data_IF_055784626103
#
_entry.id   IF_055784626103
#
_cell.length_a   1.000
_cell.length_b   1.000
_cell.length_c   1.000
_cell.angle_alpha   90.00
_cell.angle_beta   90.00
_cell.angle_gamma   90.00
#
_symmetry.space_group_name_H-M   'P 1'
#
loop_
_entity.id
_entity.type
_entity.pdbx_description
1 polymer ?
#
# COMPACT_ATOMS: atom_id res chain seq x y z
N UNK A 1 41.23 19.62 -3.35
CA UNK A 1 40.93 20.31 -2.24
C UNK A 1 40.52 18.90 -1.25
N UNK A 2 40.97 18.13 -0.41
CA UNK A 2 40.39 17.27 0.28
C UNK A 2 39.72 17.84 1.55
N UNK A 3 39.10 16.34 2.35
CA UNK A 3 38.63 16.67 3.69
C UNK A 3 37.55 17.58 4.18
N UNK A 4 36.72 16.92 5.26
CA UNK A 4 36.79 15.51 6.01
C UNK A 4 35.64 15.15 6.53
N UNK A 5 35.74 13.87 7.33
CA UNK A 5 34.98 13.83 8.18
C UNK A 5 34.61 14.16 9.45
N UNK A 6 33.57 13.64 10.28
CA UNK A 6 33.62 14.00 11.63
C UNK A 6 32.02 14.03 12.16
N UNK A 7 30.98 13.08 12.43
CA UNK A 7 31.04 12.25 13.96
C UNK A 7 31.56 13.21 15.35
N UNK A 8 29.94 12.95 15.59
CA UNK A 8 30.55 13.49 17.42
C UNK A 8 29.18 12.13 18.43
N UNK A 9 29.41 11.92 18.96
CA UNK A 9 28.66 10.75 20.30
C UNK A 9 28.47 11.52 21.37
N UNK A 10 27.35 11.11 22.25
CA UNK A 10 27.39 10.91 23.59
C UNK A 10 26.97 12.56 23.96
N UNK A 11 26.03 12.68 24.59
CA UNK A 11 26.19 12.23 26.35
C UNK A 11 24.69 12.62 26.93
N UNK A 12 24.74 11.62 28.09
CA UNK A 12 23.57 11.54 29.38
C UNK A 12 23.64 12.97 30.04
N UNK A 13 22.64 13.36 30.93
CA UNK A 13 22.28 13.61 31.89
C UNK A 13 21.18 13.56 32.52
N UNK A 14 21.05 13.15 34.12
CA UNK A 14 19.54 13.03 35.04
C UNK A 14 20.20 14.05 35.57
N UNK A 15 18.82 14.86 36.05
CA UNK A 15 18.67 15.71 37.68
C UNK A 15 17.36 14.81 38.01
N UNK A 16 17.06 14.97 39.58
CA UNK A 16 16.10 14.55 40.60
C UNK A 16 15.22 15.39 41.54
N UNK A 17 13.96 14.91 41.86
CA UNK A 17 13.49 15.23 42.75
C UNK A 17 12.46 16.63 43.61
N UNK A 18 10.89 16.17 43.62
CA UNK A 18 10.17 16.77 44.73
C UNK A 18 9.25 16.08 44.95
N UNK A 19 8.56 15.79 45.74
CA UNK A 19 7.87 14.86 46.92
C UNK A 19 7.53 15.57 48.12
N UNK A 20 6.69 15.27 49.21
CA UNK A 20 5.16 14.79 49.01
C UNK A 20 4.55 15.34 48.37
N UNK A 21 2.60 14.61 48.78
CA UNK A 21 2.17 13.50 50.13
C UNK A 21 1.47 12.76 49.45
N UNK A 22 1.41 11.42 50.42
CA UNK A 22 -0.08 10.49 50.23
C UNK A 22 -1.01 10.87 50.37
N UNK A 23 -2.12 9.81 50.58
CA UNK A 23 -2.62 8.37 51.51
C UNK A 23 -3.51 7.20 50.22
N UNK A 24 -3.04 5.95 50.70
CA UNK A 24 -4.47 4.83 50.86
C UNK A 24 -4.76 4.60 48.92
N UNK A 25 -6.12 3.87 48.99
CA UNK A 25 -5.47 2.42 49.79
C UNK A 25 -5.99 1.31 48.75
N UNK A 26 -5.80 0.05 49.18
CA UNK A 26 -5.96 -1.15 48.60
C UNK A 26 -7.11 -1.99 49.36
N UNK A 27 -7.71 -3.17 48.93
CA UNK A 27 -7.70 -4.48 48.52
C UNK A 27 -8.05 -5.15 46.87
N UNK A 28 -7.27 -6.16 46.37
CA UNK A 28 -8.38 -7.26 45.81
C UNK A 28 -9.32 -7.62 45.24
N UNK A 29 -9.44 -8.36 44.06
CA UNK A 29 -10.16 -9.32 43.86
C UNK A 29 -9.17 -9.99 42.17
N UNK A 30 -9.35 -11.31 42.64
CA UNK A 30 -8.80 -11.72 41.26
C UNK A 30 -9.73 -12.51 40.38
N UNK A 31 -9.47 -12.70 39.54
CA UNK A 31 -10.21 -13.31 38.18
C UNK A 31 -9.47 -13.29 37.21
N UNK A 32 -8.48 -14.21 36.67
CA UNK A 32 -7.55 -14.83 34.91
C UNK A 32 -9.34 -15.55 34.46
N UNK A 33 -9.31 -14.79 33.14
CA UNK A 33 -10.26 -15.69 32.00
C UNK A 33 -9.98 -14.83 30.62
N UNK A 34 -9.29 -15.15 29.98
CA UNK A 34 -8.88 -14.94 28.40
C UNK A 34 -9.49 -16.18 27.77
N UNK A 35 -10.11 -16.21 26.88
CA UNK A 35 -10.15 -15.34 25.42
C UNK A 35 -11.24 -14.63 24.33
N UNK A 36 -10.93 -13.98 23.40
CA UNK A 36 -11.72 -14.05 22.39
C UNK A 36 -12.93 -13.32 22.41
N UNK A 37 -13.30 -12.05 22.13
CA UNK A 37 -13.72 -11.21 21.27
C UNK A 37 -13.26 -10.66 19.86
N UNK A 38 -12.29 -11.05 19.63
CA UNK A 38 -11.12 -10.06 18.44
C UNK A 38 -11.27 -11.59 17.23
N UNK A 39 -12.52 -11.34 17.27
CA UNK A 39 -12.66 -12.41 15.78
C UNK A 39 -14.30 -12.51 14.75
N UNK A 40 -14.45 -11.20 15.02
CA UNK A 40 -15.76 -10.49 14.77
C UNK A 40 -16.03 -9.32 13.47
N UNK A 41 -14.69 -8.75 13.92
CA UNK A 41 -14.56 -7.45 12.97
C UNK A 41 -13.94 -7.68 11.97
N UNK A 42 -13.38 -8.49 11.61
CA UNK A 42 -12.34 -9.56 10.10
C UNK A 42 -14.12 -9.41 9.33
N UNK A 43 -14.92 -10.08 9.47
CA UNK A 43 -15.94 -10.51 8.56
C UNK A 43 -16.28 -9.20 8.32
N UNK A 44 -16.48 -7.78 8.43
CA UNK A 44 -17.27 -6.46 8.17
C UNK A 44 -16.80 -5.61 7.24
N UNK A 45 -15.52 -6.05 7.59
CA UNK A 45 -14.39 -5.27 6.35
C UNK A 45 -14.47 -4.88 4.91
N UNK A 46 -14.54 -6.25 4.47
CA UNK A 46 -15.24 -6.38 3.32
C UNK A 46 -16.08 -6.14 2.41
N UNK A 47 -17.52 -5.71 3.33
CA UNK A 47 -18.57 -5.39 3.13
C UNK A 47 -18.42 -3.71 3.22
N UNK A 48 -17.45 -3.26 3.49
CA UNK A 48 -17.47 -1.69 3.96
C UNK A 48 -17.85 -0.57 2.83
N UNK A 49 -18.34 0.67 3.40
CA UNK A 49 -19.09 1.46 2.62
C UNK A 49 -18.20 2.31 1.42
N UNK A 50 -17.06 2.88 2.12
CA UNK A 50 -15.31 2.85 1.96
C UNK A 50 -15.36 2.06 0.28
N UNK A 51 -14.92 0.74 0.70
CA UNK A 51 -14.55 -0.50 -0.14
C UNK A 51 -15.59 -0.01 -1.40
N UNK A 52 -16.80 -0.32 -1.48
CA UNK A 52 -18.00 0.07 -2.56
C UNK A 52 -17.81 1.06 -2.94
N UNK A 53 -17.43 2.34 -2.41
CA UNK A 53 -16.66 3.57 -3.36
C UNK A 53 -15.51 3.82 -3.81
N UNK A 54 -14.42 2.99 -3.39
CA UNK A 54 -13.07 2.61 -4.47
C UNK A 54 -13.60 1.68 -5.28
N UNK A 55 -14.02 0.66 -5.61
CA UNK A 55 -14.71 -0.21 -6.59
C UNK A 55 -15.84 0.83 -7.59
N UNK A 56 -16.30 1.45 -7.60
CA UNK A 56 -16.99 2.26 -8.18
C UNK A 56 -16.28 2.46 -9.53
N UNK A 57 -17.52 2.11 -10.31
CA UNK A 57 -16.85 2.44 -11.76
C UNK A 57 -16.52 4.08 -12.45
N UNK A 58 -15.58 4.81 -12.74
CA UNK A 58 -15.07 5.96 -12.95
C UNK A 58 -15.54 5.91 -14.46
N UNK A 59 -15.82 7.38 -14.99
CA UNK A 59 -16.02 7.62 -16.47
C UNK A 59 -15.50 7.28 -17.24
N UNK A 60 -14.17 7.51 -17.49
CA UNK A 60 -12.98 7.57 -17.64
C UNK A 60 -12.68 5.45 -18.28
N UNK A 61 -13.01 4.50 -17.53
CA UNK A 61 -13.03 3.29 -17.00
C UNK A 61 -13.74 2.69 -18.60
N UNK A 62 -13.47 1.92 -19.42
CA UNK A 62 -13.88 0.75 -20.36
C UNK A 62 -14.68 -0.41 -19.33
N UNK A 63 -15.75 -0.78 -19.62
CA UNK A 63 -16.24 -2.23 -19.12
C UNK A 63 -15.04 -3.38 -18.45
N UNK A 64 -14.36 -3.13 -19.55
CA UNK A 64 -12.88 -4.22 -19.88
C UNK A 64 -12.10 -3.48 -18.36
N UNK A 65 -11.34 -2.93 -18.63
CA UNK A 65 -10.11 -1.83 -17.69
C UNK A 65 -11.12 -2.52 -16.18
N UNK A 66 -12.30 -1.73 -15.96
CA UNK A 66 -13.50 -1.58 -14.79
C UNK A 66 -13.07 -3.00 -14.27
N UNK A 67 -13.79 -3.84 -14.92
CA UNK A 67 -14.14 -5.41 -14.37
C UNK A 67 -12.48 -5.85 -13.53
N UNK A 68 -11.33 -6.08 -14.62
CA UNK A 68 -9.85 -6.13 -14.17
C UNK A 68 -9.45 -5.49 -12.94
N UNK A 69 -9.59 -3.97 -12.53
CA UNK A 69 -9.91 -3.40 -11.27
C UNK A 69 -10.07 -3.90 -10.44
N UNK A 70 -11.52 -4.03 -10.36
CA UNK A 70 -12.23 -5.11 -9.49
C UNK A 70 -11.78 -6.30 -8.69
N UNK A 71 -11.34 -6.95 -9.89
CA UNK A 71 -10.58 -8.42 -9.66
C UNK A 71 -9.27 -8.43 -8.87
N UNK A 72 -8.34 -7.33 -9.23
CA UNK A 72 -7.33 -7.27 -8.66
C UNK A 72 -7.59 -6.68 -7.00
N UNK A 73 -8.52 -5.67 -7.29
CA UNK A 73 -8.67 -5.16 -5.61
C UNK A 73 -9.36 -5.96 -4.70
N UNK A 74 -10.00 -7.28 -5.35
CA UNK A 74 -10.67 -8.37 -4.29
C UNK A 74 -9.56 -9.28 -3.72
N UNK A 75 -8.38 -9.32 -4.82
CA UNK A 75 -7.10 -9.96 -4.32
C UNK A 75 -6.69 -9.28 -3.56
N UNK A 76 -6.15 -8.51 -3.83
CA UNK A 76 -5.74 -7.17 -2.30
C UNK A 76 -6.02 -7.45 -1.53
N UNK A 77 -7.56 -6.81 -1.35
CA UNK A 77 -8.77 -6.69 0.21
C UNK A 77 -8.18 -8.57 0.46
N UNK A 78 -8.43 -9.15 -0.06
CA UNK A 78 -8.52 -11.03 0.38
C UNK A 78 -7.34 -10.91 1.16
N UNK A 79 -6.24 -10.43 0.37
CA UNK A 79 -4.86 -10.67 1.22
C UNK A 79 -4.43 -10.05 2.35
N UNK A 80 -4.63 -8.62 2.00
CA UNK A 80 -4.55 -7.70 3.70
C UNK A 80 -5.64 -7.97 4.86
N UNK A 81 -6.93 -8.42 4.69
CA UNK A 81 -7.82 -8.99 5.13
C UNK A 81 -7.09 -10.50 6.02
N UNK A 82 -6.11 -11.45 5.28
CA UNK A 82 -5.53 -12.38 5.77
C UNK A 82 -4.71 -11.63 6.23
N UNK A 83 -3.80 -10.84 5.91
CA UNK A 83 -2.81 -10.35 6.83
C UNK A 83 -2.89 -9.33 8.08
N UNK A 84 -4.33 -9.35 8.47
CA UNK A 84 -4.74 -8.14 9.22
C UNK A 84 -4.47 -6.94 9.41
N UNK A 85 -3.78 -6.56 7.83
CA UNK A 85 -3.76 -4.97 7.51
C UNK A 85 -4.17 -4.20 6.51
N UNK A 86 -5.74 -4.52 6.79
CA UNK A 86 -6.21 -3.77 5.81
C UNK A 86 -6.65 -2.44 6.03
N UNK A 87 -6.33 -1.60 4.84
CA UNK A 87 -6.39 -0.14 5.20
C UNK A 87 -7.34 0.45 3.73
N UNK A 88 -8.09 1.35 4.26
CA UNK A 88 -8.22 2.27 3.15
C UNK A 88 -7.44 3.12 2.15
N UNK A 89 -6.88 3.58 2.58
CA UNK A 89 -5.97 4.54 1.86
C UNK A 89 -4.93 3.63 1.25
N UNK A 90 -4.15 2.35 1.62
CA UNK A 90 -3.89 1.46 0.84
C UNK A 90 -4.63 0.79 -0.10
N UNK A 91 -5.82 0.81 0.07
CA UNK A 91 -6.58 0.28 -1.21
C UNK A 91 -6.70 1.34 -2.14
N UNK A 92 -7.13 2.63 -1.98
CA UNK A 92 -7.70 3.37 -2.72
C UNK A 92 -6.33 4.47 -3.51
N UNK A 93 -5.00 3.88 -3.10
CA UNK A 93 -3.53 3.96 -3.43
C UNK A 93 -3.89 3.02 -4.63
N UNK A 94 -3.80 1.59 -4.75
CA UNK A 94 -3.52 0.47 -5.22
C UNK A 94 -4.64 0.52 -6.16
N UNK A 95 -5.91 1.12 -5.88
CA UNK A 95 -6.98 0.92 -6.95
C UNK A 95 -6.33 2.09 -8.26
N UNK A 96 -5.57 3.05 -8.00
CA UNK A 96 -5.34 4.43 -9.33
C UNK A 96 -3.67 3.54 -9.51
N UNK A 97 -3.28 3.27 -8.79
CA UNK A 97 -1.93 2.89 -9.05
C UNK A 97 -1.95 1.76 -10.26
N UNK A 98 -2.70 0.42 -9.97
CA UNK A 98 -2.97 -0.37 -10.68
C UNK A 98 -3.85 0.01 -12.50
N UNK A 99 -4.66 0.81 -12.62
CA UNK A 99 -4.49 1.70 -13.30
C UNK A 99 -3.66 2.32 -14.23
N UNK A 100 -3.32 3.63 -13.65
CA UNK A 100 -2.21 4.23 -14.39
C UNK A 100 -0.94 3.67 -14.48
N UNK A 101 -0.42 2.41 -14.04
CA UNK A 101 0.62 1.30 -14.39
C UNK A 101 -0.13 0.35 -15.73
N UNK A 102 -0.65 -0.34 -15.43
CA UNK A 102 -1.08 -1.34 -16.11
C UNK A 102 -2.21 -0.58 -17.57
N UNK A 103 -3.05 0.58 -17.59
CA UNK A 103 -3.48 1.42 -18.82
C UNK A 103 -3.18 2.28 -19.42
N UNK A 104 -2.28 3.53 -18.53
CA UNK A 104 -1.44 4.72 -18.80
C UNK A 104 -0.05 4.21 -19.52
N UNK A 105 0.36 3.79 -18.33
CA UNK A 105 1.92 3.12 -18.76
C UNK A 105 2.85 4.44 -18.04
N UNK A 106 2.02 4.75 -16.73
CA UNK A 106 2.98 4.94 -16.20
C UNK A 106 3.53 4.61 -15.25
N UNK A 107 4.21 4.85 -14.96
CA UNK A 107 6.27 4.12 -14.44
C UNK A 107 6.43 5.25 -12.58
N UNK A 108 6.22 4.95 -11.57
CA UNK A 108 6.48 5.01 -10.46
C UNK A 108 7.61 4.78 -9.79
N UNK A 109 7.45 5.29 -8.46
CA UNK A 109 9.35 4.40 -7.84
C UNK A 109 8.82 3.39 -7.53
N UNK A 110 10.25 2.65 -7.55
CA UNK A 110 10.31 0.68 -7.36
C UNK A 110 9.31 0.52 -6.39
N UNK A 111 9.29 1.44 -5.19
CA UNK A 111 8.61 0.90 -3.70
C UNK A 111 7.01 0.92 -4.01
N UNK A 112 6.28 1.47 -4.75
CA UNK A 112 5.02 1.88 -5.23
C UNK A 112 4.95 0.89 -5.96
N UNK A 113 5.74 0.44 -7.06
CA UNK A 113 5.30 -0.49 -8.24
C UNK A 113 6.01 -2.09 -7.48
N UNK A 114 6.68 -2.19 -6.25
CA UNK A 114 6.41 -3.42 -5.64
C UNK A 114 5.45 -3.76 -4.46
N UNK A 115 4.90 -2.84 -4.35
CA UNK A 115 3.48 -2.76 -3.47
C UNK A 115 2.49 -3.21 -4.02
N UNK A 116 2.47 -2.73 -5.44
CA UNK A 116 1.26 -3.25 -6.79
C UNK A 116 1.90 -5.05 -6.83
N UNK A 117 3.14 -4.55 -7.35
CA UNK A 117 3.32 -6.21 -7.65
C UNK A 117 3.22 -7.67 -6.30
N UNK A 118 3.13 -7.30 -5.08
CA UNK A 118 2.83 -8.08 -3.71
C UNK A 118 1.37 -8.73 -4.04
N UNK A 119 0.13 -7.76 -5.03
CA UNK A 119 -0.88 -8.81 -5.13
C UNK A 119 -1.49 -8.74 -6.37
N UNK A 120 -0.48 -8.82 -7.39
CA UNK A 120 -0.39 -9.05 -8.83
C UNK A 120 0.86 -9.25 -9.43
N UNK A 121 1.31 -10.54 -8.88
CA UNK A 121 2.71 -10.96 -9.86
C UNK A 121 2.81 -10.89 -11.38
N UNK A 122 1.78 -11.00 -11.59
CA UNK A 122 1.48 -10.86 -13.48
C UNK A 122 1.86 -9.66 -13.91
N UNK A 123 1.48 -8.70 -13.02
CA UNK A 123 1.31 -7.15 -13.44
C UNK A 123 2.30 -6.28 -14.11
N UNK A 124 3.23 -7.16 -13.40
CA UNK A 124 4.86 -6.52 -13.71
C UNK A 124 5.37 -6.99 -15.26
N UNK A 125 5.13 -8.60 -15.57
CA UNK A 125 5.64 -9.31 -16.63
C UNK A 125 4.70 -8.32 -17.10
N UNK A 126 3.47 -8.52 -17.55
CA UNK A 126 2.71 -7.38 -18.59
C UNK A 126 2.94 -6.06 -18.45
N UNK A 127 3.40 -5.21 -17.71
CA UNK A 127 3.62 -4.11 -17.94
C UNK A 127 5.44 -3.82 -18.64
N UNK A 128 6.05 -4.85 -18.27
CA UNK A 128 7.21 -5.12 -18.76
C UNK A 128 7.23 -5.42 -20.24
N UNK A 129 6.03 -6.05 -20.89
CA UNK A 129 6.06 -6.68 -22.32
C UNK A 129 5.11 -5.58 -23.09
N UNK A 130 4.41 -4.55 -22.38
CA UNK A 130 3.95 -3.67 -22.72
C UNK A 130 4.62 -2.23 -23.49
N UNK A 131 5.68 -2.26 -21.89
CA UNK A 131 6.85 -1.34 -21.94
C UNK A 131 7.81 -1.33 -23.67
N UNK A 132 7.79 -2.85 -23.49
CA UNK A 132 8.87 -3.01 -24.76
C UNK A 132 7.77 -3.31 -26.31
N UNK A 133 6.77 -3.17 -26.32
CA UNK A 133 6.19 -3.45 -27.39
C UNK A 133 5.71 -1.78 -27.74
N UNK A 134 5.21 -1.10 -26.70
CA UNK A 134 5.37 0.59 -27.35
C UNK A 134 6.53 1.13 -27.49
N UNK A 135 7.88 0.78 -26.69
CA UNK A 135 9.14 0.99 -27.31
C UNK A 135 9.65 0.85 -28.62
N UNK A 136 8.95 -0.62 -29.14
CA UNK A 136 9.76 -1.07 -30.24
C UNK A 136 8.78 -0.15 -31.75
N UNK A 137 7.60 -0.06 -31.09
CA UNK A 137 6.75 0.92 -32.07
C UNK A 137 7.12 2.01 -32.04
N UNK A 138 7.68 3.00 -31.32
CA UNK A 138 7.87 4.40 -31.16
C UNK A 138 8.87 4.53 -32.64
N UNK A 139 10.43 3.23 -32.02
CA UNK A 139 11.23 3.42 -32.36
C UNK A 139 10.87 2.70 -34.14
N UNK A 140 9.90 2.31 -34.63
CA UNK A 140 9.78 2.29 -35.92
C UNK A 140 9.32 3.03 -36.52
N UNK A 141 8.37 4.12 -35.91
CA UNK A 141 7.41 5.57 -36.30
C UNK A 141 8.75 6.36 -36.52
N UNK A 142 9.84 6.40 -35.87
CA UNK A 142 11.07 7.25 -35.80
C UNK A 142 11.55 6.54 -37.09
N UNK A 143 11.95 5.67 -37.30
CA UNK A 143 12.40 5.06 -38.36
C UNK A 143 11.70 5.21 -39.66
N UNK A 144 10.62 5.64 -39.86
CA UNK A 144 9.42 5.89 -40.59
C UNK A 144 9.66 7.66 -40.85
N UNK A 145 10.05 8.34 -40.12
CA UNK A 145 9.69 9.43 -40.12
C UNK A 145 11.68 10.11 -40.42
N UNK A 146 12.57 9.81 -40.53
CA UNK A 146 13.91 9.84 -40.93
C UNK A 146 14.11 9.60 -42.59
N UNK A 147 12.97 8.98 -43.23
CA UNK A 147 13.00 8.58 -44.59
C UNK A 147 12.19 9.08 -45.13
N UNK A 148 11.80 9.99 -45.02
CA UNK A 148 10.82 11.11 -45.42
C UNK A 148 11.19 13.01 -45.26
#
# INVERSE_FOLDING_TARGET
MTEGVQETLAAVSSETAAVPPSASETPSAAASETPSAAASETQSAADSAWLADILKKTQWESKGQHAARVAFMRTAVASMTASGELNEDTCRLLSGLFYSVKYLGCTYTPELEALLYKYDSQLAEDVASARKKEASKRRKEQQQQQQQ
#
